data_IF_690066509226
#
_entry.id   IF_690066509226
#
_cell.length_a   1.000
_cell.length_b   1.000
_cell.length_c   1.000
_cell.angle_alpha   90.00
_cell.angle_beta   90.00
_cell.angle_gamma   90.00
#
_symmetry.space_group_name_H-M   'P 1'
#
loop_
_entity.id
_entity.type
_entity.pdbx_description
1 polymer ?
#
# COMPACT_ATOMS: atom_id res chain seq x y z
N UNK A 1 18.51 13.20 -20.08
CA UNK A 1 18.07 11.68 -19.12
C UNK A 1 17.11 11.55 -19.84
N UNK A 2 16.38 10.56 -20.16
CA UNK A 2 14.73 9.90 -20.47
C UNK A 2 14.31 9.83 -18.81
N UNK A 3 13.19 10.27 -19.06
CA UNK A 3 12.36 9.97 -17.75
C UNK A 3 12.52 8.50 -16.64
N UNK A 4 12.73 7.53 -17.61
CA UNK A 4 13.32 6.23 -17.66
C UNK A 4 14.43 6.26 -16.74
N UNK A 5 15.30 7.14 -16.88
CA UNK A 5 16.62 7.11 -16.37
C UNK A 5 16.59 7.10 -15.28
N UNK A 6 15.51 8.38 -14.98
CA UNK A 6 15.05 9.03 -13.50
C UNK A 6 14.09 8.02 -12.63
N UNK A 7 13.51 7.00 -13.49
CA UNK A 7 12.50 6.15 -12.54
C UNK A 7 13.67 5.22 -12.26
N UNK A 8 15.04 4.16 -12.89
CA UNK A 8 15.56 3.61 -12.32
C UNK A 8 16.55 4.30 -11.00
N UNK A 9 16.89 5.18 -11.16
CA UNK A 9 17.59 6.54 -10.41
C UNK A 9 16.65 6.52 -8.45
N UNK A 10 15.45 6.81 -9.20
CA UNK A 10 14.38 7.04 -7.60
C UNK A 10 14.68 5.20 -7.28
N UNK A 11 14.07 4.32 -8.30
CA UNK A 11 14.51 3.14 -7.37
C UNK A 11 15.68 2.70 -6.81
N UNK A 12 17.21 2.73 -7.15
CA UNK A 12 17.84 3.13 -6.37
C UNK A 12 18.28 3.64 -5.21
N UNK A 13 17.73 5.05 -5.16
CA UNK A 13 17.15 5.96 -3.91
C UNK A 13 16.32 5.19 -2.80
N UNK A 14 15.07 4.78 -3.26
CA UNK A 14 14.14 3.86 -2.56
C UNK A 14 15.19 2.85 -2.18
N UNK A 15 15.64 1.72 -2.56
CA UNK A 15 16.64 1.20 -1.70
C UNK A 15 17.14 1.10 -0.58
N UNK A 16 18.04 2.69 -1.21
CA UNK A 16 18.66 3.08 -0.38
C UNK A 16 18.12 3.79 0.76
N UNK A 17 16.99 3.66 0.67
CA UNK A 17 16.02 4.82 2.11
C UNK A 17 15.92 3.69 2.85
N UNK A 18 16.03 4.48 4.63
CA UNK A 18 15.74 3.55 5.69
C UNK A 18 14.50 2.68 6.00
N UNK A 19 13.32 3.40 5.27
CA UNK A 19 12.05 2.37 5.36
C UNK A 19 12.22 0.99 4.65
N UNK A 20 12.95 1.17 3.74
CA UNK A 20 12.95 -0.33 2.58
C UNK A 20 14.07 -1.13 3.45
N UNK A 21 14.94 -0.32 3.80
CA UNK A 21 15.85 -1.07 4.67
C UNK A 21 15.63 -1.76 5.70
N UNK A 22 14.96 -1.03 6.66
CA UNK A 22 13.91 -2.16 7.85
C UNK A 22 13.08 -2.74 7.48
N UNK A 23 12.20 -2.80 6.38
CA UNK A 23 11.11 -3.55 5.96
C UNK A 23 12.57 -4.51 5.26
N UNK A 24 13.25 -4.68 4.65
CA UNK A 24 13.98 -5.76 4.29
C UNK A 24 14.71 -6.58 4.99
N UNK A 25 14.96 -5.88 6.07
CA UNK A 25 15.56 -6.44 7.46
C UNK A 25 14.79 -7.29 8.28
N UNK A 26 13.35 -6.94 8.63
CA UNK A 26 12.35 -7.37 9.19
C UNK A 26 11.80 -8.37 8.37
N UNK A 27 11.66 -8.46 7.13
CA UNK A 27 11.39 -9.15 6.32
C UNK A 27 12.01 -10.89 6.17
N UNK A 28 13.30 -10.78 6.50
CA UNK A 28 14.35 -11.38 6.09
C UNK A 28 14.26 -12.12 8.15
N UNK A 29 13.60 -11.30 8.84
CA UNK A 29 13.69 -12.05 10.35
C UNK A 29 12.30 -12.93 10.12
N UNK A 30 11.01 -12.70 10.09
CA UNK A 30 9.93 -13.15 9.86
C UNK A 30 10.03 -14.58 8.37
N UNK A 31 11.06 -14.68 7.32
CA UNK A 31 10.86 -15.10 6.92
C UNK A 31 11.63 -16.85 7.91
N UNK A 32 12.43 -16.70 8.60
CA UNK A 32 12.95 -17.60 9.41
C UNK A 32 11.85 -18.22 10.57
N UNK A 33 10.98 -17.09 10.72
CA UNK A 33 9.63 -17.92 11.95
C UNK A 33 8.51 -17.57 11.55
N UNK A 34 8.31 -19.03 11.02
CA UNK A 34 7.25 -19.76 10.27
C UNK A 34 6.05 -19.18 11.16
N UNK A 35 5.98 -19.27 12.48
CA UNK A 35 4.56 -18.58 13.01
C UNK A 35 4.08 -17.37 12.95
N UNK A 36 5.34 -16.48 12.74
CA UNK A 36 5.79 -15.18 12.41
C UNK A 36 5.43 -14.57 10.75
N UNK A 37 5.28 -15.56 10.01
CA UNK A 37 4.79 -15.17 8.80
C UNK A 37 3.77 -15.58 8.55
N UNK A 38 3.31 -16.74 9.10
CA UNK A 38 1.98 -17.61 8.63
C UNK A 38 1.26 -16.66 9.70
N UNK A 39 1.16 -15.76 10.92
CA UNK A 39 0.55 -14.29 11.34
C UNK A 39 0.53 -13.24 10.32
N UNK A 40 1.49 -12.55 10.03
CA UNK A 40 1.64 -11.17 8.99
C UNK A 40 0.90 -11.91 7.52
N UNK A 41 0.74 -12.67 7.08
CA UNK A 41 0.15 -13.37 5.93
C UNK A 41 -1.38 -13.38 6.34
N UNK A 42 -1.38 -14.08 7.17
CA UNK A 42 -3.60 -13.74 7.57
C UNK A 42 -3.34 -12.39 8.09
N UNK A 43 -2.98 -11.75 8.41
CA UNK A 43 -3.42 -9.99 8.56
C UNK A 43 -3.43 -9.83 7.18
N UNK A 44 -2.21 -9.74 6.46
CA UNK A 44 -2.66 -9.54 4.97
C UNK A 44 -3.93 -9.58 4.18
N UNK A 45 -4.05 -11.57 4.21
CA UNK A 45 -5.43 -11.98 3.28
C UNK A 45 -6.36 -11.03 3.88
N UNK A 46 -6.58 -11.04 5.29
CA UNK A 46 -7.84 -10.48 5.72
C UNK A 46 -8.23 -8.69 5.38
N UNK A 47 -7.02 -8.13 5.34
CA UNK A 47 -7.02 -6.48 5.01
C UNK A 47 -7.90 -6.40 3.69
N UNK A 48 -7.31 -7.47 2.78
CA UNK A 48 -7.24 -7.07 1.35
C UNK A 48 -8.48 -7.87 1.09
N UNK A 49 -9.43 -9.11 1.73
CA UNK A 49 -10.43 -9.76 1.96
C UNK A 49 -11.80 -8.17 2.21
N UNK A 50 -11.03 -7.46 2.94
CA UNK A 50 -11.96 -6.24 3.32
C UNK A 50 -11.79 -4.84 2.33
N UNK A 51 -10.82 -4.77 1.97
CA UNK A 51 -10.64 -3.79 1.10
C UNK A 51 -11.38 -4.61 -0.88
N UNK A 52 -11.31 -5.44 -0.58
CA UNK A 52 -11.72 -6.12 -1.93
C UNK A 52 -13.64 -6.02 -1.83
N UNK A 53 -14.24 -5.92 -0.54
CA UNK A 53 -15.42 -6.31 -0.01
C UNK A 53 -15.84 -4.42 -0.62
N UNK A 54 -14.94 -3.28 0.33
CA UNK A 54 -15.29 -2.28 -0.65
C UNK A 54 -15.23 -1.79 -1.36
N UNK A 55 -13.92 -1.97 -2.53
CA UNK A 55 -14.31 -1.93 -4.06
C UNK A 55 -15.73 -2.56 -4.83
N UNK A 56 -16.03 -3.90 -4.07
CA UNK A 56 -17.55 -4.06 -4.28
C UNK A 56 -18.75 -3.36 -4.13
N UNK A 57 -18.82 -2.01 -3.25
CA UNK A 57 -19.57 -1.57 -2.34
C UNK A 57 -20.41 -2.53 -1.36
N UNK A 58 -19.74 -3.78 -0.83
CA UNK A 58 -19.86 -3.98 -0.24
C UNK A 58 -19.47 -3.68 1.48
N UNK A 59 -20.32 -3.47 2.66
CA UNK A 59 -19.92 -3.13 3.73
C UNK A 59 -19.29 -4.02 4.62
N UNK A 60 -17.85 -4.15 5.05
CA UNK A 60 -17.76 -5.04 6.30
C UNK A 60 -18.50 -5.24 7.56
N UNK A 61 -18.50 -6.40 7.90
CA UNK A 61 -19.42 -6.60 8.79
C UNK A 61 -18.59 -6.32 10.29
N UNK A 62 -19.34 -6.03 11.41
CA UNK A 62 -18.45 -5.61 12.29
C UNK A 62 -17.58 -7.19 12.96
N UNK A 63 -17.91 -8.24 12.90
CA UNK A 63 -17.59 -9.08 13.08
C UNK A 63 -15.95 -9.55 11.89
N UNK A 64 -15.75 -8.98 11.05
CA UNK A 64 -14.55 -9.10 9.96
C UNK A 64 -13.98 -8.34 10.58
N UNK A 65 -14.10 -7.08 10.92
CA UNK A 65 -13.61 -5.38 11.52
C UNK A 65 -13.01 -6.11 12.85
N UNK A 66 -13.88 -5.89 13.96
CA UNK A 66 -13.38 -7.33 14.49
C UNK A 66 -12.24 -8.01 15.07
N UNK A 67 -11.98 -8.61 13.92
CA UNK A 67 -11.04 -9.81 13.83
C UNK A 67 -9.57 -9.34 13.23
N UNK A 68 -10.03 -8.59 12.35
CA UNK A 68 -8.82 -7.73 11.71
C UNK A 68 -8.19 -7.17 12.72
N UNK A 69 -8.56 -6.10 13.40
CA UNK A 69 -8.14 -5.62 15.07
C UNK A 69 -7.41 -6.15 15.81
N UNK A 70 -7.95 -7.62 16.02
CA UNK A 70 -7.45 -8.87 16.99
C UNK A 70 -5.96 -8.76 16.53
N UNK A 71 -6.37 -8.89 15.31
CA UNK A 71 -5.29 -9.53 14.30
C UNK A 71 -3.72 -8.69 14.11
N UNK A 72 -4.22 -7.33 14.25
CA UNK A 72 -3.27 -6.47 14.44
C UNK A 72 -2.32 -6.10 15.49
N UNK A 73 -3.28 -6.50 16.41
CA UNK A 73 -2.94 -6.16 18.03
C UNK A 73 -1.82 -7.24 18.40
N UNK A 74 -2.30 -8.47 17.81
CA UNK A 74 -0.87 -9.76 18.12
C UNK A 74 0.02 -9.42 17.37
N UNK A 75 -0.15 -9.02 15.43
CA UNK A 75 0.56 -8.26 15.00
C UNK A 75 1.92 -7.74 15.88
N UNK A 76 1.02 -6.35 16.27
CA UNK A 76 1.62 -5.61 17.04
C UNK A 76 3.07 -6.08 18.42
N UNK A 77 2.67 -7.07 18.47
CA UNK A 77 3.17 -7.22 19.94
C UNK A 77 4.65 -7.91 19.68
N UNK A 78 4.48 -8.72 18.12
CA UNK A 78 5.87 -9.39 17.35
C UNK A 78 6.79 -8.12 16.36
N UNK A 79 7.78 -8.13 17.72
CA UNK A 79 8.80 -7.22 17.13
C UNK A 79 9.43 -6.59 15.46
N UNK A 80 9.31 -7.86 15.28
CA UNK A 80 9.71 -7.86 13.27
C UNK A 80 8.57 -7.30 12.52
N UNK A 81 7.41 -7.39 13.24
CA UNK A 81 6.52 -8.02 11.98
C UNK A 81 5.70 -6.68 12.23
N UNK A 82 5.73 -6.05 13.29
CA UNK A 82 5.43 -4.80 13.92
C UNK A 82 6.01 -3.73 12.63
N UNK A 83 7.67 -4.17 13.00
CA UNK A 83 8.70 -3.21 12.45
C UNK A 83 8.78 -3.35 10.88
N UNK A 84 7.95 -4.41 10.25
CA UNK A 84 7.87 -4.76 8.56
C UNK A 84 6.60 -4.05 8.42
N UNK A 85 5.73 -3.96 9.25
CA UNK A 85 4.29 -3.29 8.83
C UNK A 85 4.10 -1.44 8.79
N UNK A 86 5.06 -0.68 9.69
CA UNK A 86 5.58 0.39 10.06
C UNK A 86 5.93 1.14 9.05
N UNK A 87 6.98 0.07 8.13
CA UNK A 87 7.83 0.15 7.22
C UNK A 87 7.09 -0.03 5.84
N UNK A 88 6.48 -0.94 5.77
CA UNK A 88 5.33 -1.33 4.67
C UNK A 88 4.65 -0.18 4.57
N UNK A 89 3.98 1.14 5.10
CA UNK A 89 2.63 1.53 5.61
C UNK A 89 3.97 2.92 5.31
N UNK A 90 5.18 3.37 5.37
CA UNK A 90 6.14 4.45 5.05
C UNK A 90 5.89 3.91 3.48
N UNK A 91 6.23 3.22 3.05
CA UNK A 91 6.91 3.03 1.72
C UNK A 91 5.69 3.05 0.72
N UNK A 92 4.44 2.82 1.34
CA UNK A 92 2.99 3.23 0.84
C UNK A 92 3.15 4.67 0.64
N UNK A 93 3.16 5.18 1.85
CA UNK A 93 2.48 7.02 1.37
C UNK A 93 3.80 7.47 0.63
N UNK A 94 5.20 7.06 0.65
CA UNK A 94 6.33 7.45 -0.22
C UNK A 94 5.85 6.71 -1.83
N UNK A 95 5.58 6.33 -2.08
CA UNK A 95 4.68 5.38 -3.33
C UNK A 95 3.56 6.37 -4.03
N UNK A 96 2.45 6.56 -3.05
CA UNK A 96 1.61 7.52 -3.50
C UNK A 96 1.91 9.16 -3.88
N UNK A 97 3.04 9.66 -2.95
CA UNK A 97 3.25 10.99 -2.76
C UNK A 97 4.18 11.38 -4.21
N UNK A 98 4.74 9.81 -4.60
CA UNK A 98 5.43 9.62 -6.10
C UNK A 98 4.30 9.67 -6.92
N UNK A 99 3.57 9.38 -6.81
CA UNK A 99 2.53 8.75 -8.11
C UNK A 99 1.95 10.01 -8.26
N UNK A 100 1.72 10.51 -7.11
CA UNK A 100 1.13 12.10 -7.46
C UNK A 100 1.91 12.79 -8.32
N UNK A 101 3.15 12.97 -8.01
CA UNK A 101 4.27 13.86 -8.06
C UNK A 101 4.86 13.38 -9.86
N UNK A 102 4.72 12.25 -10.27
CA UNK A 102 5.11 11.82 -11.54
C UNK A 102 3.88 12.05 -12.58
N UNK A 103 2.75 12.16 -12.04
CA UNK A 103 0.98 12.27 -13.03
C UNK A 103 1.18 13.88 -12.72
N UNK A 104 1.84 14.56 -12.32
CA UNK A 104 1.09 16.19 -12.12
C UNK A 104 1.60 16.56 -13.85
N UNK A 105 2.43 16.29 -14.82
CA UNK A 105 2.83 16.57 -15.89
C UNK A 105 1.98 16.07 -16.64
N UNK A 106 1.13 14.52 -16.58
CA UNK A 106 0.19 14.44 -17.21
C UNK A 106 -1.12 15.07 -17.51
N UNK A 107 -1.18 16.16 -16.83
CA UNK A 107 -2.77 16.76 -16.55
C UNK A 107 -2.77 18.13 -17.94
N UNK A 108 -1.55 18.59 -18.26
CA UNK A 108 -1.45 19.37 -19.07
C UNK A 108 -1.35 18.78 -20.81
N UNK A 109 -1.22 18.15 -20.83
CA UNK A 109 -1.58 16.92 -22.33
C UNK A 109 -2.82 16.05 -21.87
N UNK A 110 -3.96 15.94 -20.78
CA UNK A 110 -4.63 15.31 -20.86
C UNK A 110 -5.66 15.70 -21.87
N UNK A 111 -6.62 15.26 -22.74
CA UNK A 111 -7.59 15.59 -23.52
C UNK A 111 -8.77 16.43 -22.39
N UNK A 112 -9.40 15.45 -21.73
CA UNK A 112 -10.60 15.33 -20.58
C UNK A 112 -9.99 15.36 -19.41
N UNK A 113 -10.24 16.32 -18.32
CA UNK A 113 -10.26 16.17 -16.76
C UNK A 113 -11.07 15.48 -15.96
N UNK A 114 -10.55 15.13 -14.81
CA UNK A 114 -11.29 14.66 -14.43
C UNK A 114 -12.54 15.18 -14.28
N UNK A 115 -13.36 16.33 -13.99
CA UNK A 115 -14.42 16.97 -13.90
C UNK A 115 -15.04 16.58 -15.35
N UNK A 116 -14.22 16.83 -16.66
CA UNK A 116 -15.06 16.25 -17.64
C UNK A 116 -15.44 15.29 -18.32
N UNK A 117 -14.62 14.40 -17.52
CA UNK A 117 -15.16 12.81 -17.71
C UNK A 117 -16.41 13.09 -16.50
N UNK A 118 -16.28 13.07 -15.27
CA UNK A 118 -17.07 12.97 -13.91
C UNK A 118 -18.75 13.53 -14.98
N UNK A 119 -18.45 14.79 -15.78
CA UNK A 119 -20.28 15.76 -16.09
C UNK A 119 -20.64 14.77 -17.17
N UNK A 120 -19.51 14.11 -18.16
CA UNK A 120 -20.40 13.27 -19.66
C UNK A 120 -20.59 12.28 -18.55
N UNK A 121 -20.18 11.61 -17.67
CA UNK A 121 -20.47 10.29 -17.25
C UNK A 121 -21.93 10.37 -16.35
N UNK A 122 -22.47 11.54 -15.94
CA UNK A 122 -23.29 12.09 -15.22
C UNK A 122 -24.20 13.12 -16.37
N UNK A 123 -24.09 12.54 -17.37
CA UNK A 123 -25.06 13.68 -18.41
C UNK A 123 -25.45 12.79 -19.84
N UNK A 124 -26.07 11.75 -18.99
CA UNK A 124 -27.43 11.15 -19.25
C UNK A 124 -28.36 11.02 -18.31
N UNK A 125 -28.60 11.86 -17.80
CA UNK A 125 -30.30 12.04 -16.92
C UNK A 125 -31.24 12.43 -17.74
#
# INVERSE_FOLDING_TARGET
>A
MNPYDHAHALARAMQAWEPYQRAKRAKEAIERDEPTKQMVLDFYRRQYQLEAKRLRGEEPTQEELETLRRLSEIVQLHQDARAYLEADLELQRLWMDIQRIVAEPLEDVRLWSLDDIMREMGRES
#
